data_IF_456565951555
#
_entry.id   IF_456565951555
#
_cell.length_a   1.000
_cell.length_b   1.000
_cell.length_c   1.000
_cell.angle_alpha   90.00
_cell.angle_beta   90.00
_cell.angle_gamma   90.00
#
_symmetry.space_group_name_H-M   'P 1'
#
loop_
_entity.id
_entity.type
_entity.pdbx_description
1 polymer ?
#
# COMPACT_ATOMS: atom_id res chain seq x y z
N UNK A 1 -12.09 -31.40 -22.11
CA UNK A 1 -11.83 -30.26 -23.10
C UNK A 1 -11.51 -29.52 -22.53
N UNK A 2 -10.68 -28.84 -23.15
CA UNK A 2 -10.65 -27.02 -22.62
C UNK A 2 -11.03 -26.57 -23.95
N UNK A 3 -12.13 -25.73 -23.94
CA UNK A 3 -12.49 -24.87 -25.10
C UNK A 3 -11.31 -23.91 -25.24
N UNK A 4 -10.81 -23.40 -27.13
CA UNK A 4 -10.11 -23.03 -27.33
C UNK A 4 -10.76 -21.59 -27.47
N UNK A 5 -10.27 -20.92 -26.55
CA UNK A 5 -10.98 -19.31 -26.28
C UNK A 5 -9.89 -18.71 -27.75
N UNK A 6 -10.99 -17.88 -28.56
CA UNK A 6 -9.86 -17.27 -29.98
C UNK A 6 -9.21 -15.98 -29.51
N UNK A 7 -9.35 -15.84 -28.80
CA UNK A 7 -8.54 -14.82 -28.05
C UNK A 7 -8.36 -14.81 -26.69
N UNK A 8 -7.51 -15.78 -25.94
CA UNK A 8 -7.24 -15.25 -24.46
C UNK A 8 -6.64 -14.35 -24.06
N UNK A 9 -7.29 -13.26 -23.19
CA UNK A 9 -6.38 -12.09 -22.65
C UNK A 9 -5.53 -12.45 -21.17
N UNK A 10 -4.50 -13.32 -21.05
CA UNK A 10 -3.19 -14.51 -21.12
C UNK A 10 -3.17 -13.38 -19.37
N UNK A 11 -3.58 -12.01 -19.63
CA UNK A 11 -3.65 -11.60 -18.02
C UNK A 11 -4.91 -11.59 -17.22
N UNK A 12 -5.77 -11.63 -17.51
CA UNK A 12 -6.96 -11.66 -17.30
C UNK A 12 -7.86 -13.34 -16.65
N UNK A 13 -7.22 -14.14 -17.41
CA UNK A 13 -7.45 -15.47 -17.51
C UNK A 13 -6.83 -16.52 -16.55
N UNK A 14 -5.61 -16.04 -15.90
CA UNK A 14 -4.28 -16.46 -14.97
C UNK A 14 -4.47 -15.56 -13.90
N UNK A 15 -4.51 -14.19 -13.88
CA UNK A 15 -4.87 -13.75 -12.25
C UNK A 15 -6.32 -13.11 -11.91
N UNK A 16 -6.69 -13.84 -11.12
CA UNK A 16 -8.12 -13.71 -10.81
C UNK A 16 -7.83 -12.50 -9.56
N UNK A 17 -7.23 -11.56 -10.07
CA UNK A 17 -6.82 -10.46 -8.81
C UNK A 17 -5.81 -9.04 -9.35
N UNK A 18 -6.28 -9.05 -10.61
CA UNK A 18 -5.18 -7.89 -11.03
C UNK A 18 -6.31 -6.56 -10.81
N UNK A 19 -5.12 -5.66 -10.28
CA UNK A 19 -5.78 -3.78 -10.40
C UNK A 19 -5.09 -3.59 -11.65
N UNK A 20 -6.01 -3.02 -12.81
CA UNK A 20 -5.45 -2.30 -13.85
C UNK A 20 -6.71 -1.07 -14.09
N UNK A 21 -6.32 -0.09 -14.95
CA UNK A 21 -6.32 1.15 -15.31
C UNK A 21 -7.18 0.94 -16.98
N UNK A 22 -8.38 1.76 -16.73
CA UNK A 22 -9.59 1.85 -17.86
C UNK A 22 -9.28 2.97 -18.69
N UNK A 23 -9.51 3.26 -19.80
CA UNK A 23 -9.66 4.35 -20.62
C UNK A 23 -10.29 5.69 -20.05
N UNK A 24 -11.41 5.70 -18.86
CA UNK A 24 -12.23 6.21 -18.59
C UNK A 24 -10.76 7.01 -17.21
N UNK A 25 -10.01 6.43 -16.87
CA UNK A 25 -8.71 7.26 -15.89
C UNK A 25 -8.84 6.37 -14.87
N UNK A 26 -9.82 5.36 -14.27
CA UNK A 26 -10.27 5.13 -13.17
C UNK A 26 -9.34 3.47 -12.81
N UNK A 27 -9.37 3.66 -11.57
CA UNK A 27 -8.50 2.02 -11.40
C UNK A 27 -9.62 1.04 -10.84
N UNK A 28 -9.91 -0.39 -11.66
CA UNK A 28 -10.21 -1.58 -11.70
C UNK A 28 -9.94 -2.45 -11.25
N UNK A 29 -10.59 -3.62 -9.98
CA UNK A 29 -9.96 -4.69 -10.10
C UNK A 29 -10.64 -5.91 -11.09
N UNK A 30 -10.37 -6.51 -11.38
CA UNK A 30 -10.99 -7.99 -12.34
C UNK A 30 -11.52 -8.74 -11.18
N UNK A 31 -12.98 -8.82 -11.39
CA UNK A 31 -13.99 -9.61 -9.99
C UNK A 31 -14.13 -11.43 -10.84
N UNK A 32 -13.54 -11.45 -11.97
CA UNK A 32 -14.17 -12.58 -12.79
C UNK A 32 -15.39 -13.03 -13.27
N UNK A 33 -16.17 -12.36 -12.96
CA UNK A 33 -17.50 -11.84 -14.05
C UNK A 33 -17.50 -10.29 -14.44
N UNK A 34 -17.29 -9.14 -13.86
CA UNK A 34 -17.10 -7.61 -14.05
C UNK A 34 -15.78 -6.92 -13.25
N UNK A 35 -15.21 -6.08 -14.23
CA UNK A 35 -14.45 -5.44 -13.79
C UNK A 35 -14.89 -4.02 -12.76
N UNK A 36 -14.80 -4.32 -11.45
CA UNK A 36 -15.35 -3.20 -10.04
C UNK A 36 -14.32 -2.16 -10.16
N UNK A 37 -14.80 -0.85 -9.78
CA UNK A 37 -14.30 0.21 -9.99
C UNK A 37 -13.60 0.63 -8.63
N UNK A 38 -12.61 0.59 -8.41
CA UNK A 38 -11.62 0.62 -6.83
C UNK A 38 -11.90 1.79 -6.44
N UNK A 39 -12.52 3.15 -6.87
CA UNK A 39 -12.51 4.33 -6.48
C UNK A 39 -13.90 4.92 -6.72
N UNK A 40 -15.24 4.31 -6.49
CA UNK A 40 -15.87 5.09 -6.92
C UNK A 40 -16.61 6.47 -6.26
N UNK A 41 -15.87 7.18 -6.66
CA UNK A 41 -16.30 8.33 -6.06
C UNK A 41 -17.82 9.26 -6.02
N UNK A 42 -18.72 8.49 -6.86
CA UNK A 42 -19.67 8.66 -5.87
C UNK A 42 -20.42 7.97 -5.39
N UNK A 43 -19.84 6.80 -4.84
CA UNK A 43 -20.33 5.93 -3.85
C UNK A 43 -19.10 6.44 -2.74
N UNK A 44 -18.70 7.91 -2.73
CA UNK A 44 -18.31 8.32 -1.49
C UNK A 44 -18.75 8.77 -0.75
N UNK A 45 -19.85 9.21 -0.57
CA UNK A 45 -21.49 9.92 0.00
C UNK A 45 -21.06 8.60 1.35
N UNK A 46 -20.61 7.86 1.66
CA UNK A 46 -20.13 7.21 2.66
C UNK A 46 -18.82 7.17 3.00
N UNK A 47 -17.98 7.83 2.38
CA UNK A 47 -15.90 8.36 3.62
C UNK A 47 -16.68 8.97 4.03
N UNK A 48 -17.72 9.37 4.68
CA UNK A 48 -17.74 10.04 5.75
C UNK A 48 -16.98 9.36 7.16
N UNK A 49 -16.42 10.59 7.44
CA UNK A 49 -15.49 10.43 9.23
C UNK A 49 -15.33 8.93 9.65
N UNK A 50 -14.14 8.15 9.55
CA UNK A 50 -13.66 7.23 9.61
C UNK A 50 -13.95 5.61 8.78
N UNK A 51 -13.57 6.19 7.42
CA UNK A 51 -13.70 5.48 6.24
C UNK A 51 -11.78 4.73 6.43
N UNK A 52 -11.83 4.13 6.63
CA UNK A 52 -10.45 3.20 6.82
C UNK A 52 -10.14 2.75 5.85
N UNK A 53 -8.58 3.04 5.07
CA UNK A 53 -8.43 1.73 4.41
C UNK A 53 -8.04 0.91 5.18
N UNK A 54 -8.70 -0.07 5.42
CA UNK A 54 -8.32 -1.65 5.51
C UNK A 54 -7.98 -2.89 4.82
N UNK A 55 -6.34 -2.99 4.85
CA UNK A 55 -5.89 -4.20 4.62
C UNK A 55 -5.90 -5.27 5.59
N UNK A 56 -6.60 -5.99 5.28
CA UNK A 56 -6.36 -7.20 6.15
C UNK A 56 -5.85 -8.57 5.50
N UNK A 57 -4.56 -8.22 5.95
CA UNK A 57 -3.58 -9.51 5.40
C UNK A 57 -4.12 -10.90 6.32
N UNK A 58 -3.68 -11.68 5.74
CA UNK A 58 -3.13 -13.48 6.57
C UNK A 58 -2.83 -13.07 7.57
N UNK A 59 -3.15 -13.78 8.46
CA UNK A 59 -2.25 -13.82 9.82
C UNK A 59 -0.97 -14.21 10.10
N UNK A 60 0.28 -13.15 9.50
CA UNK A 60 1.79 -13.05 9.73
C UNK A 60 1.99 -13.95 10.76
N UNK A 61 3.37 -14.18 10.94
CA UNK A 61 3.79 -14.48 12.08
C UNK A 61 5.09 -13.91 11.51
N UNK A 62 5.65 -13.03 10.51
CA UNK A 62 6.54 -12.91 10.75
C UNK A 62 6.78 -11.95 9.37
N UNK A 63 8.03 -10.54 9.30
CA UNK A 63 8.36 -9.89 8.32
C UNK A 63 7.29 -8.52 8.41
N UNK A 64 7.24 -7.69 7.65
CA UNK A 64 6.71 -6.36 7.71
C UNK A 64 5.26 -6.42 6.76
N UNK A 65 3.95 -5.90 7.41
CA UNK A 65 2.87 -5.81 6.92
C UNK A 65 2.65 -4.26 6.02
N UNK A 66 3.83 -3.77 6.30
CA UNK A 66 3.76 -2.42 5.38
C UNK A 66 5.18 -1.61 5.26
N UNK A 67 5.71 -1.59 4.49
CA UNK A 67 7.02 -1.31 4.44
C UNK A 67 7.28 -0.42 3.15
N UNK A 68 8.34 1.06 3.34
CA UNK A 68 8.84 1.84 2.33
C UNK A 68 10.06 1.81 2.29
N UNK A 69 10.76 1.61 1.24
CA UNK A 69 12.04 1.47 0.91
C UNK A 69 12.63 2.40 0.12
N UNK A 70 13.66 3.16 -0.21
CA UNK A 70 14.16 4.07 -0.73
C UNK A 70 15.43 3.36 -1.25
N UNK A 71 15.66 3.14 -2.85
CA UNK A 71 16.51 2.05 -3.57
C UNK A 71 17.12 0.67 -2.42
N UNK A 72 15.96 -0.19 -2.44
CA UNK A 72 15.66 -1.30 -1.83
C UNK A 72 16.89 -1.08 -0.46
N UNK A 73 16.31 -0.08 0.11
CA UNK A 73 16.75 0.25 1.89
C UNK A 73 15.49 0.71 2.20
N UNK A 74 14.94 -0.20 3.39
CA UNK A 74 14.07 -0.08 4.17
C UNK A 74 14.23 1.47 5.07
N UNK A 75 13.39 2.04 4.75
CA UNK A 75 13.34 3.50 5.30
C UNK A 75 12.05 3.78 6.56
N UNK A 76 11.50 2.47 6.55
CA UNK A 76 10.09 2.77 7.22
C UNK A 76 9.64 1.28 7.27
N UNK A 77 9.08 0.97 8.44
CA UNK A 77 7.88 -0.78 8.43
C UNK A 77 7.30 -0.97 9.30
N UNK A 78 6.29 -1.35 9.12
CA UNK A 78 5.44 -2.10 10.28
C UNK A 78 5.24 -3.01 10.34
N UNK A 79 5.86 -4.08 11.28
CA UNK A 79 6.04 -5.14 11.16
C UNK A 79 4.84 -6.01 11.90
N UNK A 80 4.52 -7.56 12.02
CA UNK A 80 3.92 -8.44 11.67
C UNK A 80 3.32 -7.86 13.20
N UNK A 81 3.52 -7.87 14.22
CA UNK A 81 3.43 -7.41 15.37
C UNK A 81 3.01 -5.50 15.95
N UNK A 82 2.63 -5.46 14.27
CA UNK A 82 2.55 -4.02 14.80
C UNK A 82 3.36 -2.41 15.00
N UNK A 83 4.63 -3.44 15.49
CA UNK A 83 5.79 -2.26 16.06
C UNK A 83 6.37 -1.57 14.53
N UNK A 84 6.34 0.05 14.66
CA UNK A 84 6.93 0.98 13.67
C UNK A 84 8.03 0.58 13.99
N UNK A 85 8.97 0.68 13.06
CA UNK A 85 10.27 0.96 12.73
C UNK A 85 10.41 1.95 11.72
N UNK A 86 11.64 3.01 12.42
CA UNK A 86 12.33 3.79 11.15
C UNK A 86 14.12 3.66 10.96
N UNK A 87 14.31 3.59 9.91
CA UNK A 87 15.57 3.74 9.51
C UNK A 87 16.73 4.31 10.56
N UNK A 88 17.27 3.94 11.57
CA UNK A 88 18.34 4.33 12.00
C UNK A 88 19.23 5.58 11.40
N UNK A 89 19.22 6.79 11.62
CA UNK A 89 19.96 8.40 11.17
C UNK A 89 21.10 7.83 11.99
N UNK A 90 22.06 8.12 11.46
CA UNK A 90 23.69 8.27 12.37
C UNK A 90 24.02 9.97 12.61
N UNK A 91 23.03 10.73 12.28
CA UNK A 91 23.03 12.10 12.49
C UNK A 91 21.43 12.58 12.17
N UNK A 92 21.20 13.99 12.95
CA UNK A 92 19.92 14.25 12.19
C UNK A 92 19.92 14.99 10.82
N UNK A 93 19.37 14.41 10.55
CA UNK A 93 18.62 15.13 8.96
C UNK A 93 18.72 16.21 8.77
N UNK A 94 19.44 16.80 7.64
CA UNK A 94 19.14 18.62 7.57
C UNK A 94 17.34 18.93 7.04
N UNK A 95 16.63 17.83 6.72
CA UNK A 95 14.67 18.26 6.62
C UNK A 95 14.30 17.93 7.90
N UNK A 96 14.33 18.29 9.18
CA UNK A 96 13.35 17.85 10.05
C UNK A 96 12.75 18.53 10.58
N UNK A 97 12.34 19.75 9.77
CA UNK A 97 11.23 20.79 10.31
C UNK A 97 9.62 20.00 9.93
N UNK A 98 9.40 19.89 10.95
CA UNK A 98 7.88 19.01 10.74
C UNK A 98 8.24 17.05 10.77
N UNK A 99 9.27 17.51 10.85
CA UNK A 99 9.85 15.57 10.55
C UNK A 99 9.73 14.87 11.82
N UNK A 100 10.35 13.63 11.04
CA UNK A 100 9.95 12.55 12.69
C UNK A 100 11.48 11.41 12.07
N UNK A 101 12.01 11.73 13.40
CA UNK A 101 13.52 10.34 12.85
C UNK A 101 14.20 10.05 14.15
N UNK A 102 14.42 8.65 14.02
CA UNK A 102 15.45 7.78 15.08
C UNK A 102 16.89 7.65 15.09
N UNK A 103 17.81 8.01 16.10
CA UNK A 103 19.20 8.02 15.39
C UNK A 103 19.95 6.74 16.74
N UNK A 104 18.75 5.88 16.48
CA UNK A 104 19.09 4.49 16.96
C UNK A 104 18.62 4.56 19.01
N UNK A 105 18.67 5.80 19.66
CA UNK A 105 18.13 6.02 20.72
C UNK A 105 17.30 6.31 20.97
N UNK A 106 17.23 7.58 20.61
CA UNK A 106 15.53 8.18 20.25
C UNK A 106 15.28 9.12 19.55
N UNK A 107 13.94 8.63 19.66
CA UNK A 107 12.98 9.39 18.94
C UNK A 107 13.11 10.92 18.81
N UNK A 108 13.08 11.88 17.66
CA UNK A 108 13.15 13.10 17.94
C UNK A 108 11.81 13.57 16.41
N UNK A 109 11.32 15.00 17.28
CA UNK A 109 10.21 15.84 16.40
C UNK A 109 11.55 17.12 15.84
N UNK A 110 11.43 17.36 14.81
CA UNK A 110 11.84 18.33 14.34
C UNK A 110 10.51 19.30 14.18
N UNK A 111 11.14 20.32 15.25
CA UNK A 111 9.95 21.45 15.54
C UNK A 111 11.02 22.78 14.52
N UNK A 112 10.07 23.52 14.20
CA UNK A 112 10.38 24.93 13.72
C UNK A 112 9.93 25.87 14.75
N UNK A 113 11.31 26.53 15.01
CA UNK A 113 11.55 27.63 16.21
C UNK A 113 10.42 28.85 15.80
#
# INVERSE_FOLDING_TARGET
>A
MAGSLSSPNLIKDVYTSLVFRKSDNKFYYDSGSADVELLDLDKLDNFVEGSKLTYNSPALTSGNIFELDNNSTEVFSVDYAGVLKFKTQGSAPTAVTGGLYFDGTSIYLGQSS
#
